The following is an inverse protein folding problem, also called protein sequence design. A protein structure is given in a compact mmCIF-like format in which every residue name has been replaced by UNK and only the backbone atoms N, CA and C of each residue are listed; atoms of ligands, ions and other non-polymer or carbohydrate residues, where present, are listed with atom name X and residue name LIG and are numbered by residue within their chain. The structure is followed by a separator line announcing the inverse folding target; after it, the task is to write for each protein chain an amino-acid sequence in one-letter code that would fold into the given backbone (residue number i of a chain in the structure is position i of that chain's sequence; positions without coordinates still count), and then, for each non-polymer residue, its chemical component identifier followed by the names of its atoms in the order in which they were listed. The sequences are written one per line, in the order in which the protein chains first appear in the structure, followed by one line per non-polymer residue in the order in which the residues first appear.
data_IF_485478630340
#
_entry.id   IF_485478630340
#
_cell.length_a   1.000
_cell.length_b   1.000
_cell.length_c   1.000
_cell.angle_alpha   90.00
_cell.angle_beta   90.00
_cell.angle_gamma   90.00
#
_symmetry.space_group_name_H-M   'P 1'
#
loop_
_entity.id
_entity.type
_entity.pdbx_description
1 polymer ?
#
# COMPACT_ATOMS: atom_id res chain seq x y z
N UNK A 1 -0.58 24.42 -36.79
CA UNK A 1 -0.54 24.94 -35.38
C UNK A 1 -0.90 23.65 -34.51
N UNK A 2 0.71 22.97 -33.90
CA UNK A 2 0.19 21.61 -33.25
C UNK A 2 -0.20 22.29 -31.53
N UNK A 3 -1.78 21.35 -31.82
CA UNK A 3 -2.56 21.57 -30.87
C UNK A 3 -2.40 21.45 -29.18
N UNK A 4 -1.05 20.26 -29.48
CA UNK A 4 -0.69 19.86 -28.17
C UNK A 4 0.74 19.79 -27.94
N UNK A 5 1.58 20.22 -27.12
CA UNK A 5 2.93 19.43 -26.83
C UNK A 5 3.36 18.30 -27.01
N UNK A 6 4.51 17.86 -27.69
CA UNK A 6 5.57 16.72 -27.64
C UNK A 6 5.48 16.54 -26.75
N UNK A 7 5.81 14.93 -26.19
CA UNK A 7 6.23 14.68 -24.40
C UNK A 7 7.45 15.08 -24.77
N UNK A 8 8.53 15.16 -23.92
CA UNK A 8 9.80 15.27 -24.00
C UNK A 8 9.63 13.81 -23.93
N UNK A 9 11.60 12.78 -23.50
CA UNK A 9 11.55 11.76 -23.49
C UNK A 9 12.22 11.39 -22.26
N UNK A 10 11.19 10.24 -21.26
CA UNK A 10 11.12 10.11 -20.37
C UNK A 10 12.36 9.20 -20.05
N UNK A 11 13.29 9.68 -19.07
CA UNK A 11 14.49 9.19 -18.30
C UNK A 11 14.59 9.77 -17.19
N UNK A 12 13.99 8.78 -16.59
CA UNK A 12 14.17 9.27 -15.27
C UNK A 12 14.04 7.82 -14.35
N UNK A 13 15.25 7.87 -13.66
CA UNK A 13 15.38 6.01 -12.88
C UNK A 13 14.27 5.74 -11.79
N UNK A 14 13.87 4.70 -11.68
CA UNK A 14 12.97 4.40 -10.42
C UNK A 14 13.29 4.67 -9.24
N UNK A 15 14.59 4.69 -8.73
CA UNK A 15 15.57 5.20 -7.48
C UNK A 15 15.35 6.71 -6.77
N UNK A 16 15.25 7.34 -7.73
CA UNK A 16 15.31 8.49 -8.15
C UNK A 16 13.78 9.04 -7.18
N UNK A 17 13.91 9.74 -5.92
CA UNK A 17 13.16 10.22 -5.13
C UNK A 17 12.00 11.32 -6.03
N UNK A 18 11.99 11.98 -6.78
CA UNK A 18 10.78 12.67 -7.70
C UNK A 18 10.27 11.67 -8.69
N UNK A 19 10.48 9.87 -8.81
CA UNK A 19 10.33 9.25 -10.27
C UNK A 19 9.37 9.12 -10.41
N UNK A 20 8.21 8.55 -9.11
CA UNK A 20 6.43 8.75 -9.16
C UNK A 20 6.08 9.87 -9.65
N UNK A 21 6.41 10.96 -9.02
CA UNK A 21 5.07 12.54 -9.64
C UNK A 21 5.73 12.96 -10.91
N UNK A 22 7.09 12.09 -11.44
CA UNK A 22 7.42 12.89 -12.43
C UNK A 22 6.84 11.78 -13.79
N UNK A 23 6.71 10.41 -13.33
CA UNK A 23 6.24 9.38 -14.03
C UNK A 23 4.64 9.73 -14.06
N UNK A 24 4.15 10.10 -13.24
CA UNK A 24 2.88 10.50 -13.00
C UNK A 24 2.05 11.70 -14.06
N UNK A 25 2.90 12.69 -13.80
CA UNK A 25 2.83 14.09 -14.58
C UNK A 25 2.99 13.69 -16.40
N UNK A 26 4.61 13.15 -16.54
CA UNK A 26 4.74 12.29 -17.79
C UNK A 26 3.44 11.14 -18.58
N UNK A 27 2.94 10.36 -17.73
CA UNK A 27 2.41 9.21 -18.30
C UNK A 27 0.84 10.44 -18.71
N UNK A 28 0.68 11.31 -17.92
CA UNK A 28 -0.83 12.05 -18.33
C UNK A 28 -0.82 12.96 -19.82
N UNK A 29 0.64 13.47 -20.17
CA UNK A 29 1.18 14.21 -20.79
C UNK A 29 1.04 13.35 -22.15
N UNK A 30 1.59 12.04 -22.00
CA UNK A 30 1.76 11.31 -23.02
C UNK A 30 0.40 10.58 -23.04
N UNK A 31 -0.51 10.23 -22.69
CA UNK A 31 -1.79 9.62 -22.84
C UNK A 31 -2.65 11.33 -23.85
N UNK A 32 -2.42 12.58 -22.89
CA UNK A 32 -3.09 13.45 -23.80
C UNK A 32 -2.89 13.79 -25.15
N UNK A 33 -1.31 13.49 -25.56
CA UNK A 33 -0.45 13.11 -27.05
C UNK A 33 -0.94 12.26 -28.00
N UNK A 34 -1.16 10.65 -27.22
CA UNK A 34 -1.82 9.76 -27.95
C UNK A 34 -3.21 10.39 -28.38
N UNK A 35 -4.41 10.50 -27.37
CA UNK A 35 -5.29 10.58 -27.51
C UNK A 35 -5.34 11.73 -28.76
N UNK A 36 -4.56 12.88 -28.80
CA UNK A 36 -4.55 13.65 -30.51
C UNK A 36 -4.62 13.08 -31.43
N UNK A 37 -3.44 11.66 -31.21
CA UNK A 37 -3.15 11.57 -32.89
C UNK A 37 -4.11 10.38 -33.57
N UNK A 38 -4.41 10.02 -32.73
CA UNK A 38 -5.58 8.99 -32.64
C UNK A 38 -6.29 9.24 -34.05
N UNK A 39 -6.31 8.89 -35.48
CA UNK A 39 -6.97 9.11 -36.56
C UNK A 39 -8.24 9.02 -36.42
N UNK A 40 -9.05 10.24 -37.21
CA UNK A 40 -10.27 10.06 -36.95
C UNK A 40 -10.87 9.20 -37.67
N UNK A 41 -11.98 8.38 -37.52
CA UNK A 41 -12.53 6.88 -38.00
C UNK A 41 -12.63 7.56 -39.97
N UNK A 42 -12.25 7.31 -40.54
CA UNK A 42 -12.45 7.39 -42.20
C UNK A 42 -14.14 6.80 -42.26
N UNK A 43 -14.42 8.29 -42.19
CA UNK A 43 -16.34 8.19 -42.93
C UNK A 43 -16.37 7.98 -44.11
N UNK A 44 -16.99 6.65 -44.48
CA UNK A 44 -17.60 5.91 -45.86
C UNK A 44 -16.31 6.41 -46.84
N UNK A 45 -15.35 5.80 -47.25
CA UNK A 45 -15.06 5.42 -48.51
C UNK A 45 -14.34 4.18 -48.69
N UNK A 46 -15.25 2.95 -49.22
CA UNK A 46 -14.75 1.66 -49.25
C UNK A 46 -13.88 0.99 -50.08
N UNK A 47 -12.60 2.29 -50.84
CA UNK A 47 -11.70 1.83 -51.52
C UNK A 47 -10.33 1.75 -50.98
N UNK A 48 -9.80 1.84 -49.93
CA UNK A 48 -8.72 1.60 -49.46
C UNK A 48 -8.40 0.16 -48.49
N UNK A 49 -7.61 -0.28 -49.33
CA UNK A 49 -7.28 -1.98 -49.13
C UNK A 49 -5.79 -1.57 -47.94
N UNK A 50 -6.18 -0.97 -47.16
CA UNK A 50 -5.02 -0.92 -45.65
C UNK A 50 -6.10 -1.23 -44.48
N UNK A 51 -5.92 -2.50 -44.24
CA UNK A 51 -6.63 -3.25 -43.06
C UNK A 51 -5.59 -1.90 -41.79
N UNK A 52 -6.82 -0.85 -40.82
CA UNK A 52 -6.39 0.05 -40.32
C UNK A 52 -5.15 -0.88 -39.26
N UNK A 53 -4.14 0.01 -39.61
CA UNK A 53 -3.07 -0.74 -38.57
C UNK A 53 -3.40 -0.31 -36.76
N UNK A 54 -3.68 -1.37 -36.17
CA UNK A 54 -4.35 -1.37 -35.21
C UNK A 54 -3.68 -0.31 -34.17
N UNK A 55 -4.43 0.64 -34.13
CA UNK A 55 -4.32 1.68 -32.90
C UNK A 55 -3.38 1.36 -31.59
N UNK A 56 -3.99 0.48 -31.40
CA UNK A 56 -2.96 -0.35 -30.26
C UNK A 56 -1.48 -0.26 -30.59
N UNK A 57 -1.12 -0.92 -31.67
CA UNK A 57 0.56 -1.11 -32.33
C UNK A 57 0.97 0.40 -32.35
N UNK A 58 0.19 1.09 -33.02
CA UNK A 58 0.48 2.66 -32.82
C UNK A 58 1.29 3.14 -31.36
N UNK A 59 0.30 3.25 -30.49
CA UNK A 59 0.39 3.90 -29.36
C UNK A 59 1.95 2.98 -28.51
N UNK A 60 2.14 1.67 -28.57
CA UNK A 60 3.07 0.94 -28.40
C UNK A 60 4.91 1.14 -28.94
N UNK A 61 4.70 1.47 -30.67
CA UNK A 61 5.60 2.15 -31.03
C UNK A 61 5.70 3.49 -30.48
N UNK A 62 5.07 4.51 -30.06
CA UNK A 62 5.08 5.84 -29.56
C UNK A 62 5.63 5.84 -28.31
N UNK A 63 4.85 4.69 -27.58
CA UNK A 63 5.48 4.69 -25.83
C UNK A 63 7.35 4.14 -25.88
N UNK A 64 7.36 3.68 -26.98
CA UNK A 64 8.95 2.83 -26.93
C UNK A 64 9.80 4.18 -27.68
N UNK A 65 9.58 5.31 -28.81
CA UNK A 65 9.54 6.25 -28.67
C UNK A 65 10.22 7.55 -27.84
N UNK A 66 9.49 7.58 -27.04
CA UNK A 66 9.30 8.48 -25.82
C UNK A 66 10.19 8.22 -24.47
N UNK A 67 10.07 7.14 -24.43
CA UNK A 67 11.46 6.24 -23.10
C UNK A 67 12.83 6.54 -23.87
N UNK A 68 13.23 6.22 -22.50
CA UNK A 68 14.79 6.06 -22.95
C UNK A 68 14.98 4.92 -22.95
N UNK A 69 16.69 4.23 -23.27
CA UNK A 69 16.68 2.95 -23.56
C UNK A 69 16.71 1.86 -22.35
N UNK A 70 17.63 2.92 -20.92
CA UNK A 70 17.45 2.22 -20.22
C UNK A 70 16.00 2.15 -19.79
N UNK A 71 15.21 2.97 -19.57
CA UNK A 71 13.55 2.17 -19.36
C UNK A 71 13.10 1.11 -20.25
N UNK A 72 13.45 1.26 -21.15
CA UNK A 72 13.18 0.39 -22.51
C UNK A 72 13.54 -1.61 -22.16
N UNK A 73 14.34 -1.14 -21.36
CA UNK A 73 14.69 -2.70 -20.63
C UNK A 73 13.85 -2.75 -19.61
N UNK A 74 13.12 -2.41 -19.36
CA UNK A 74 12.29 -3.19 -17.91
C UNK A 74 10.59 -3.79 -18.76
N UNK A 75 11.01 -2.91 -20.07
CA UNK A 75 9.43 -3.64 -21.17
C UNK A 75 9.86 -3.78 -22.35
N UNK A 76 11.07 -4.48 -22.34
CA UNK A 76 11.43 -5.15 -23.77
C UNK A 76 10.78 -6.52 -23.80
N UNK A 77 10.08 -7.37 -23.18
CA UNK A 77 9.80 -8.01 -23.19
C UNK A 77 8.16 -7.91 -23.58
N UNK A 78 7.69 -6.67 -23.31
CA UNK A 78 5.99 -6.16 -23.68
C UNK A 78 5.81 -6.70 -24.71
N UNK A 79 4.88 -7.06 -24.88
CA UNK A 79 4.04 -7.02 -26.62
C UNK A 79 3.03 -6.23 -27.09
N UNK A 80 2.49 -5.35 -26.00
CA UNK A 80 1.73 -4.29 -26.16
C UNK A 80 1.94 -3.27 -25.21
N UNK A 81 1.11 -2.43 -25.86
CA UNK A 81 1.28 -1.05 -24.46
C UNK A 81 0.24 -1.02 -23.37
N UNK A 82 -0.33 -2.03 -22.69
CA UNK A 82 -1.43 -1.95 -22.16
C UNK A 82 -0.13 -2.94 -21.18
N UNK A 83 0.33 -3.87 -21.74
CA UNK A 83 1.30 -4.64 -20.80
C UNK A 83 2.74 -3.56 -20.05
N UNK A 84 3.17 -2.96 -21.09
CA UNK A 84 4.25 -1.90 -20.83
C UNK A 84 4.33 -1.04 -19.94
N UNK A 85 2.87 -0.15 -19.98
CA UNK A 85 2.10 0.64 -19.46
C UNK A 85 2.17 0.13 -17.67
N UNK A 86 1.61 -1.23 -17.88
CA UNK A 86 1.09 -1.99 -16.36
C UNK A 86 3.00 -2.08 -15.67
N UNK A 87 3.86 -2.61 -16.19
CA UNK A 87 4.72 -2.64 -15.94
C UNK A 87 6.05 -1.30 -15.66
N UNK A 88 5.51 -0.60 -16.49
CA UNK A 88 6.09 1.01 -15.54
C UNK A 88 5.35 1.82 -14.61
N UNK A 89 3.84 0.92 -14.54
CA UNK A 89 3.07 1.95 -13.35
C UNK A 89 3.73 1.10 -11.94
N UNK A 90 3.96 0.28 -12.07
CA UNK A 90 4.21 -0.97 -10.96
C UNK A 90 5.84 -0.28 -10.26
N UNK A 91 6.67 0.24 -11.50
CA UNK A 91 7.85 0.18 -11.63
C UNK A 91 7.92 2.03 -10.57
N UNK A 92 7.26 2.82 -11.13
CA UNK A 92 7.19 3.83 -10.83
C UNK A 92 6.39 4.22 -9.56
N UNK A 93 5.26 3.74 -9.65
CA UNK A 93 4.18 4.06 -8.38
C UNK A 93 4.17 2.61 -7.33
N UNK A 94 4.75 2.85 -6.58
CA UNK A 94 4.87 2.26 -4.85
C UNK A 94 3.24 1.59 -4.73
N UNK A 95 2.64 0.94 -4.45
CA UNK A 95 1.34 0.59 -4.25
C UNK A 95 1.12 1.27 -2.35
N UNK A 96 0.22 2.25 -2.48
CA UNK A 96 0.08 2.87 -1.38
C UNK A 96 -0.55 2.14 -0.51
N UNK A 97 -0.34 1.79 1.16
CA UNK A 97 -0.62 1.23 2.00
C UNK A 97 -2.00 2.23 2.45
N UNK A 98 -3.31 1.33 2.38
CA UNK A 98 -4.38 2.55 2.47
C UNK A 98 -4.67 2.02 4.09
N UNK A 99 -4.43 1.24 4.90
CA UNK A 99 -4.64 0.95 6.57
C UNK A 99 -3.65 1.69 7.02
N UNK A 100 -2.47 1.90 6.62
CA UNK A 100 -1.61 3.16 7.31
C UNK A 100 -2.21 4.78 7.00
N UNK A 101 -2.61 5.01 5.70
CA UNK A 101 -3.24 6.13 5.26
C UNK A 101 -4.30 6.52 5.99
N UNK A 102 -4.95 5.60 6.42
CA UNK A 102 -6.69 5.71 6.93
C UNK A 102 -6.45 4.97 8.61
N UNK A 103 -5.20 4.98 9.16
CA UNK A 103 -4.88 5.22 10.58
C UNK A 103 -4.11 6.48 10.78
N UNK A 104 -3.71 7.09 9.80
CA UNK A 104 -3.08 8.53 9.92
C UNK A 104 -3.94 9.30 10.10
N UNK A 105 -5.26 9.44 8.97
CA UNK A 105 -5.79 10.17 9.21
C UNK A 105 -7.04 10.14 10.57
N UNK A 106 -7.28 9.08 10.62
CA UNK A 106 -7.88 8.66 11.89
C UNK A 106 -7.65 9.36 13.34
N UNK A 107 -5.92 9.04 13.17
CA UNK A 107 -5.07 9.47 14.60
C UNK A 107 -4.56 11.11 14.57
N UNK A 108 -4.60 11.66 13.41
CA UNK A 108 -4.56 13.11 13.50
C UNK A 108 -5.26 13.58 14.40
N UNK A 109 -4.52 14.26 15.48
CA UNK A 109 -5.39 15.40 15.97
C UNK A 109 -4.74 16.60 16.24
N UNK A 110 -5.59 17.75 16.30
CA UNK A 110 -4.84 19.10 16.17
C UNK A 110 -3.59 19.54 17.27
N UNK A 111 -2.52 20.04 16.80
CA UNK A 111 -2.04 20.38 17.51
C UNK A 111 -1.72 21.68 18.12
N UNK A 112 -1.61 21.93 19.62
CA UNK A 112 -1.68 23.75 20.11
C UNK A 112 -1.44 24.27 19.58
N UNK A 113 -0.59 24.47 18.91
CA UNK A 113 -0.34 26.19 17.65
C UNK A 113 -0.77 25.89 16.58
N UNK A 114 -1.61 24.91 16.28
CA UNK A 114 -2.15 24.78 15.09
C UNK A 114 -3.32 25.33 14.98
N UNK A 115 -3.67 26.34 13.61
CA UNK A 115 -4.89 26.93 13.51
C UNK A 115 -6.20 25.75 12.99
N UNK A 116 -7.72 26.53 13.25
CA UNK A 116 -7.67 25.62 12.41
C UNK A 116 -8.03 25.02 10.78
N UNK A 117 -7.94 26.04 10.20
CA UNK A 117 -8.06 26.15 9.23
C UNK A 117 -6.42 25.05 8.27
N UNK A 118 -5.54 24.94 8.83
CA UNK A 118 -4.43 24.84 8.89
C UNK A 118 -4.62 23.36 9.00
N UNK A 119 -5.52 22.58 10.28
CA UNK A 119 -5.77 21.73 10.78
C UNK A 119 -6.91 20.75 9.57
N UNK A 120 -7.89 21.46 9.48
CA UNK A 120 -8.51 20.66 8.15
C UNK A 120 -7.73 20.65 6.62
N UNK A 121 -6.95 21.67 6.53
CA UNK A 121 -6.20 21.19 5.32
C UNK A 121 -5.53 20.16 4.89
N UNK A 122 -4.60 19.88 6.62
CA UNK A 122 -4.10 18.76 7.02
C UNK A 122 -4.52 17.73 6.44
N UNK A 123 -6.10 17.40 7.10
CA UNK A 123 -6.86 16.13 7.12
C UNK A 123 -7.32 15.88 5.91
N UNK A 124 -7.81 16.65 5.20
CA UNK A 124 -7.99 17.23 3.57
C UNK A 124 -6.69 16.10 2.66
N UNK A 125 -5.56 16.62 2.98
CA UNK A 125 -4.18 16.24 2.36
C UNK A 125 -4.32 14.99 2.51
N UNK A 126 -4.55 14.08 4.04
CA UNK A 126 -4.69 12.79 4.25
C UNK A 126 -5.65 11.97 3.41
N UNK A 127 -6.51 12.41 3.31
CA UNK A 127 -7.49 11.77 2.85
C UNK A 127 -7.55 11.70 1.47
N UNK A 128 -6.29 12.08 0.77
CA UNK A 128 -6.54 12.10 -1.13
C UNK A 128 -5.68 10.70 -0.84
N UNK A 129 -4.91 10.12 0.48
CA UNK A 129 -4.05 9.00 0.12
C UNK A 129 -4.71 7.55 0.83
N UNK A 130 -6.49 7.81 1.21
CA UNK A 130 -6.93 6.73 1.75
C UNK A 130 -8.03 6.52 0.81
N UNK A 131 -7.73 6.51 -0.25
CA UNK A 131 -8.20 5.89 -1.66
C UNK A 131 -9.77 5.64 -1.28
N UNK A 132 -10.45 6.38 -1.12
CA UNK A 132 -12.04 6.41 -0.69
C UNK A 132 -12.93 6.02 -1.54
N UNK A 133 -13.46 4.95 -2.38
CA UNK A 133 -14.26 4.80 -3.19
C UNK A 133 -15.27 4.50 -2.63
N UNK A 134 -16.56 4.48 -3.65
CA UNK A 134 -17.87 4.34 -3.25
C UNK A 134 -18.34 2.40 -3.32
N UNK A 135 -18.77 2.46 -1.83
CA UNK A 135 -19.37 1.02 -1.69
C UNK A 135 -20.43 1.12 -1.30
N UNK A 136 -21.08 -0.53 -1.20
CA UNK A 136 -22.22 -0.89 -0.67
C UNK A 136 -22.16 -0.76 1.02
N UNK A 137 -23.46 -0.60 1.65
CA UNK A 137 -23.37 0.18 3.05
C UNK A 137 -22.73 -0.71 4.30
N UNK A 138 -22.26 -2.45 3.70
CA UNK A 138 -21.95 -3.43 4.90
C UNK A 138 -20.66 -2.84 4.65
N UNK A 139 -20.33 -2.63 3.31
CA UNK A 139 -18.83 -2.63 2.91
C UNK A 139 -17.91 -1.24 4.15
N UNK A 140 -19.02 -0.75 3.30
CA UNK A 140 -18.45 0.97 4.27
C UNK A 140 -19.15 0.66 5.89
N UNK A 141 -19.83 0.30 6.50
CA UNK A 141 -19.74 -0.23 7.71
C UNK A 141 -18.46 -0.86 8.62
N UNK A 142 -18.19 -2.41 7.42
CA UNK A 142 -16.82 -2.78 7.88
C UNK A 142 -15.61 -2.27 7.87
N UNK A 143 -15.49 -1.59 6.94
CA UNK A 143 -14.27 -0.62 6.65
C UNK A 143 -14.29 0.60 8.13
N UNK A 144 -15.41 0.82 8.47
CA UNK A 144 -15.20 2.00 9.23
C UNK A 144 -15.12 1.18 10.93
N UNK A 145 -15.56 0.01 11.45
CA UNK A 145 -15.47 -0.86 12.25
C UNK A 145 -13.81 -1.35 12.13
N UNK A 146 -13.51 -1.52 11.43
CA UNK A 146 -12.48 -1.82 11.17
C UNK A 146 -10.95 -0.16 11.46
N UNK A 147 -11.03 0.37 11.12
CA UNK A 147 -10.69 1.54 10.95
C UNK A 147 -10.38 2.09 12.31
N UNK A 148 -11.72 1.96 12.87
CA UNK A 148 -11.41 2.48 14.36
C UNK A 148 -11.20 1.44 15.64
N UNK A 149 -11.28 -0.25 15.07
CA UNK A 149 -10.76 -1.52 15.49
C UNK A 149 -9.01 -1.34 15.64
N UNK A 150 -8.34 -0.69 14.52
CA UNK A 150 -6.73 -0.21 14.47
C UNK A 150 -5.93 0.33 15.30
N UNK A 151 -7.33 1.59 15.18
CA UNK A 151 -6.46 3.00 15.79
C UNK A 151 -6.80 2.50 17.49
N UNK A 152 -7.76 2.03 17.49
CA UNK A 152 -8.00 1.45 19.08
C UNK A 152 -7.21 0.58 19.63
N UNK A 153 -6.43 -0.11 19.08
CA UNK A 153 -5.87 -0.88 19.74
C UNK A 153 -4.40 -0.65 20.39
N UNK A 154 -4.48 -0.99 21.88
CA UNK A 154 -3.60 -0.66 22.98
C UNK A 154 -2.18 -0.79 22.93
N UNK A 155 -2.10 -2.34 22.10
CA UNK A 155 -0.51 -2.36 22.37
C UNK A 155 -0.06 -2.28 20.60
N UNK A 156 0.90 -1.47 21.27
CA UNK A 156 1.86 -0.84 19.81
C UNK A 156 2.04 -2.06 18.62
N UNK A 157 2.83 -3.34 19.45
CA UNK A 157 2.94 -4.71 18.44
C UNK A 157 1.90 -4.77 17.46
N UNK A 158 1.05 -5.63 18.18
CA UNK A 158 -0.59 -5.83 17.16
C UNK A 158 -0.51 -4.92 16.29
N UNK A 159 -1.05 -2.97 16.62
CA UNK A 159 -1.44 -2.28 15.91
C UNK A 159 -0.25 -2.10 14.78
N UNK A 160 1.09 -2.78 14.81
CA UNK A 160 2.51 -2.01 13.60
C UNK A 160 2.30 -3.22 12.70
N UNK A 161 1.58 -4.51 13.20
CA UNK A 161 1.45 -5.72 12.61
C UNK A 161 0.42 -5.43 11.60
N UNK A 162 -0.82 -4.84 12.16
CA UNK A 162 -1.49 -4.79 11.29
C UNK A 162 -1.18 -3.82 10.23
N UNK A 163 -0.76 -2.76 10.40
CA UNK A 163 -0.57 -1.40 9.59
C UNK A 163 0.72 -2.10 8.69
N UNK A 164 1.34 -2.97 8.43
CA UNK A 164 2.26 -3.28 7.14
C UNK A 164 1.30 -3.85 6.14
N UNK A 165 0.32 -4.22 6.20
CA UNK A 165 -0.62 -4.84 5.09
C UNK A 165 -1.06 -3.69 4.43
N UNK A 166 -1.41 -3.55 3.64
CA UNK A 166 -1.19 -2.61 2.04
C UNK A 166 -2.42 -2.72 2.25
N UNK A 167 -3.28 -3.81 2.34
CA UNK A 167 -4.95 -3.69 2.37
C UNK A 167 -5.41 -4.57 3.38
N UNK A 168 -6.26 -4.66 3.98
CA UNK A 168 -6.93 -5.70 5.24
C UNK A 168 -8.57 -5.47 5.04
N UNK A 169 -9.24 -6.57 5.07
CA UNK A 169 -10.53 -6.80 5.53
C UNK A 169 -10.80 -6.55 7.03
N UNK A 170 -11.78 -6.75 7.36
CA UNK A 170 -12.34 -6.24 9.16
C UNK A 170 -11.70 -7.58 9.43
N UNK A 171 -12.68 -9.27 9.21
CA UNK A 171 -12.12 -9.88 9.30
C UNK A 171 -10.82 -10.74 9.53
N UNK A 172 -9.92 -10.07 8.39
CA UNK A 172 -8.19 -9.98 8.29
C UNK A 172 -7.83 -9.73 9.65
N UNK A 173 -8.00 -8.75 9.70
CA UNK A 173 -7.72 -7.70 10.87
C UNK A 173 -7.93 -7.91 11.98
N UNK A 174 -9.42 -8.78 12.56
CA UNK A 174 -9.42 -9.18 13.93
C UNK A 174 -8.66 -10.59 13.76
N UNK A 175 -8.46 -11.46 12.65
CA UNK A 175 -7.86 -12.67 12.80
C UNK A 175 -6.74 -12.88 13.21
N UNK A 176 -5.59 -11.82 12.36
CA UNK A 176 -4.37 -11.40 12.39
C UNK A 176 -4.33 -10.54 14.01
N UNK A 177 -5.08 -9.86 14.77
CA UNK A 177 -4.76 -9.25 16.09
C UNK A 177 -4.78 -10.24 17.04
N UNK A 178 -5.85 -11.33 16.68
CA UNK A 178 -6.44 -12.34 17.79
C UNK A 178 -5.00 -13.57 18.01
N UNK A 179 -3.97 -13.88 17.09
CA UNK A 179 -3.50 -14.63 17.09
C UNK A 179 -2.06 -14.04 17.71
N UNK A 180 -2.21 -12.87 17.17
CA UNK A 180 -0.95 -11.97 17.57
C UNK A 180 -1.15 -11.65 19.25
N UNK A 181 -2.32 -11.23 19.77
CA UNK A 181 -2.67 -11.79 21.23
C UNK A 181 -2.55 -12.79 21.76
N UNK A 182 -2.61 -13.78 21.06
CA UNK A 182 -2.48 -15.35 21.80
C UNK A 182 -1.50 -15.95 21.83
N UNK A 183 -0.28 -14.75 21.02
CA UNK A 183 1.39 -15.69 20.98
C UNK A 183 1.66 -14.62 22.00
N UNK A 184 1.18 -13.32 22.17
CA UNK A 184 1.85 -12.76 23.72
C UNK A 184 1.52 -13.36 24.49
N UNK A 185 0.18 -13.56 24.90
CA UNK A 185 -0.26 -14.31 25.91
C UNK A 185 0.46 -15.79 26.73
N UNK A 186 0.62 -16.33 25.75
CA UNK A 186 1.64 -17.48 25.33
C UNK A 186 3.30 -17.61 25.74
N UNK A 187 3.68 -16.51 25.34
CA UNK A 187 4.95 -16.19 25.90
C UNK A 187 5.29 -15.79 26.97
N UNK A 188 4.15 -14.86 27.47
CA UNK A 188 3.71 -14.42 28.87
C UNK A 188 4.17 -15.73 29.68
N UNK A 189 3.43 -16.44 29.21
CA UNK A 189 3.22 -17.89 30.54
C UNK A 189 4.09 -18.61 30.46
N UNK A 190 5.08 -19.04 29.40
CA UNK A 190 6.09 -19.68 28.70
C UNK A 190 7.49 -19.03 30.17
N UNK A 191 7.88 -17.65 30.45
CA UNK A 191 8.52 -17.15 31.44
C UNK A 191 7.95 -17.06 32.61
N UNK A 192 6.67 -17.27 33.31
CA UNK A 192 6.29 -17.36 34.67
C UNK A 192 6.51 -19.22 34.75
N UNK A 193 6.38 -19.79 33.51
CA UNK A 193 6.50 -21.37 34.47
C UNK A 193 7.93 -21.78 34.47
N UNK A 194 8.89 -21.11 33.30
CA UNK A 194 10.24 -21.32 33.96
C UNK A 194 11.12 -21.12 35.11
N UNK A 195 10.29 -19.64 35.78
CA UNK A 195 11.12 -19.08 36.82
C UNK A 195 10.32 -19.67 38.69
N UNK A 196 9.41 -20.32 38.00
CA UNK A 196 8.40 -21.11 39.61
C UNK A 196 9.21 -22.61 39.35
N UNK A 197 10.05 -22.99 38.26
CA UNK A 197 10.79 -24.58 38.26
C UNK A 197 12.29 -24.67 39.44
N UNK A 198 12.62 -23.34 39.44
CA UNK A 198 14.08 -23.28 39.58
C UNK A 198 14.29 -23.16 41.07
N UNK A 199 13.12 -22.91 41.87
CA UNK A 199 13.03 -23.12 43.51
C UNK A 199 13.25 -24.08 43.85
N UNK A 200 14.25 -24.55 44.73
CA UNK A 200 14.83 -25.81 45.39
C UNK A 200 14.00 -25.86 47.08
N UNK A 201 13.28 -26.92 46.44
CA UNK A 201 12.36 -27.16 47.49
C UNK A 201 13.20 -27.45 48.78
N UNK A 202 13.64 -26.65 49.95
CA UNK A 202 14.37 -27.61 50.81
C UNK A 202 13.70 -28.64 51.76
N UNK A 203 15.08 -29.28 52.05
CA UNK A 203 14.37 -30.77 52.66
C UNK A 203 14.03 -30.28 53.86
N UNK A 204 12.96 -30.96 54.48
CA UNK A 204 12.44 -30.80 56.05
C UNK A 204 13.08 -32.21 56.43
N UNK A 205 14.26 -31.98 57.10
CA UNK A 205 14.90 -32.97 58.14
C UNK A 205 14.31 -32.97 59.54
N UNK A 206 13.12 -34.38 59.66
CA UNK A 206 12.37 -34.31 60.70
C UNK A 206 13.35 -35.23 61.44
N UNK A 207 14.17 -35.05 62.89
CA UNK A 207 14.79 -35.71 64.18
C UNK A 207 13.98 -36.07 64.75
N UNK A 208 13.40 -37.42 64.44
CA UNK A 208 12.92 -37.99 65.96
C UNK A 208 14.04 -38.61 66.43
N UNK A 209 13.74 -37.80 67.73
CA UNK A 209 14.51 -38.12 68.96
C UNK A 209 13.87 -39.16 70.06
N UNK A 210 14.07 -40.20 69.54
CA UNK A 210 13.76 -41.49 71.12
C UNK A 210 14.38 -40.98 72.57
N UNK A 211 13.71 -41.06 73.57
CA UNK A 211 13.96 -41.10 74.68
C UNK A 211 15.25 -42.52 75.32
N UNK A 212 16.05 -41.93 76.36
CA UNK A 212 16.91 -42.51 77.50
C UNK A 212 17.18 -41.72 78.37
N UNK A 213 16.31 -42.16 79.36
CA UNK A 213 16.86 -42.15 80.97
C UNK A 213 18.42 -41.32 81.19
N UNK A 214 18.28 -40.31 82.21
CA UNK A 214 18.87 -40.45 83.84
C UNK A 214 18.66 -38.78 84.09
#
# INVERSE_FOLDING_TARGET
MDRYLRPERFDIDPSDSSSTRAWIHWRKTFENFIFVQKPAAPETDAQSFRPPEKWDSIKFQLLVNHISPNIYTYISEATNYEEAITILQKLYVKPKNLIFARHMLATRKQRPEESIDTYLQALKLLSKDCDFVAVDAETNKNDSVRDAFISGISSHKIRQRLLENLTLTLDQAYNQALSLETAEINSQNFNTVSLNAIAPKEPKFSAQRDLLFC
#
